data_IF_469253759006
#
_entry.id   IF_469253759006
#
_cell.length_a   1.000
_cell.length_b   1.000
_cell.length_c   1.000
_cell.angle_alpha   90.00
_cell.angle_beta   90.00
_cell.angle_gamma   90.00
#
_symmetry.space_group_name_H-M   'P 1'
#
loop_
_entity.id
_entity.type
_entity.pdbx_description
1 polymer ?
#
# COMPACT_ATOMS: atom_id res chain seq x y z
N UNK A 1 -15.55 13.38 56.83
CA UNK A 1 -13.76 14.45 57.25
C UNK A 1 -13.03 13.35 57.79
N UNK A 2 -11.79 12.95 57.27
CA UNK A 2 -10.54 13.18 57.38
C UNK A 2 -10.43 11.50 57.69
N UNK A 3 -9.63 10.95 56.67
CA UNK A 3 -7.81 10.90 56.57
C UNK A 3 -7.84 9.61 55.55
N UNK A 4 -7.27 9.97 54.37
CA UNK A 4 -6.95 9.04 53.42
C UNK A 4 -5.81 9.69 53.02
N UNK A 5 -4.80 10.13 53.69
CA UNK A 5 -3.61 9.98 53.18
C UNK A 5 -2.30 9.47 54.42
N UNK A 6 -1.65 8.05 53.91
CA UNK A 6 -0.59 7.47 54.30
C UNK A 6 0.08 6.42 53.43
N UNK A 7 0.12 6.22 51.98
CA UNK A 7 0.55 5.92 51.16
C UNK A 7 1.36 5.99 49.60
N UNK A 8 2.33 6.92 49.80
CA UNK A 8 3.15 7.47 49.16
C UNK A 8 4.41 7.65 49.58
N UNK A 9 5.35 6.86 49.87
CA UNK A 9 6.77 7.49 50.67
C UNK A 9 7.41 6.13 50.54
N UNK A 10 7.51 5.86 50.31
CA UNK A 10 8.52 4.63 50.31
C UNK A 10 8.93 3.80 49.08
N UNK A 11 9.86 4.10 48.04
CA UNK A 11 10.48 3.78 47.39
C UNK A 11 11.91 4.80 46.62
N UNK A 12 12.62 5.09 47.56
CA UNK A 12 13.62 6.01 46.98
C UNK A 12 14.71 5.25 47.76
N UNK A 13 15.58 4.59 47.72
CA UNK A 13 16.84 4.45 47.64
C UNK A 13 17.38 3.30 47.01
N UNK A 14 19.18 3.28 46.54
CA UNK A 14 19.67 1.61 46.07
C UNK A 14 19.58 1.78 44.58
N UNK A 15 19.89 2.26 43.89
CA UNK A 15 21.32 1.56 42.75
C UNK A 15 22.14 2.88 42.79
N UNK A 16 22.81 2.54 43.37
CA UNK A 16 24.58 3.31 43.16
C UNK A 16 25.32 2.24 42.31
N UNK A 17 25.99 2.35 41.42
CA UNK A 17 26.92 1.72 40.25
C UNK A 17 26.69 1.10 39.31
N UNK A 18 26.47 1.84 38.34
CA UNK A 18 26.91 1.31 36.99
C UNK A 18 27.49 2.43 36.05
N UNK A 19 28.45 1.90 35.67
CA UNK A 19 29.30 3.25 34.61
C UNK A 19 29.00 3.50 33.33
N UNK A 20 29.18 5.05 33.88
CA UNK A 20 28.81 6.25 32.62
C UNK A 20 29.91 5.51 31.20
N UNK A 21 29.10 5.50 30.14
CA UNK A 21 29.75 4.67 29.29
C UNK A 21 30.85 6.07 28.75
N UNK A 22 31.82 5.72 27.95
CA UNK A 22 32.66 6.53 27.93
C UNK A 22 32.05 7.75 26.51
N UNK A 23 32.28 8.87 26.92
CA UNK A 23 31.78 10.48 25.95
C UNK A 23 32.43 9.68 24.72
N UNK A 24 31.85 9.98 23.43
CA UNK A 24 32.36 10.19 22.26
C UNK A 24 33.25 11.34 21.81
N UNK A 25 34.55 10.87 21.34
CA UNK A 25 35.14 11.64 20.98
C UNK A 25 34.87 12.78 19.79
N UNK A 26 35.20 14.16 19.67
CA UNK A 26 34.51 14.64 18.27
C UNK A 26 35.71 13.90 17.48
N UNK A 27 35.33 13.54 16.37
CA UNK A 27 35.40 13.75 14.67
C UNK A 27 36.28 14.86 14.40
N UNK A 28 37.42 14.49 14.50
CA UNK A 28 38.04 16.19 13.94
C UNK A 28 38.28 15.68 12.07
N UNK A 29 37.04 15.95 11.94
CA UNK A 29 37.60 16.24 10.12
C UNK A 29 36.32 16.93 9.12
N UNK A 30 36.56 18.25 9.74
CA UNK A 30 36.02 19.53 9.58
C UNK A 30 36.62 19.25 7.88
N UNK A 31 35.84 19.42 7.25
CA UNK A 31 35.47 19.86 5.66
C UNK A 31 35.28 21.36 5.85
N UNK A 32 36.61 21.76 5.31
CA UNK A 32 36.60 23.23 5.28
C UNK A 32 35.46 23.75 4.41
N UNK A 33 34.29 24.45 4.58
CA UNK A 33 33.73 25.20 3.50
C UNK A 33 34.83 25.97 2.73
N UNK A 34 34.05 25.37 1.23
CA UNK A 34 34.78 26.83 -0.09
C UNK A 34 34.55 28.02 0.22
N UNK A 35 36.13 28.46 0.47
CA UNK A 35 36.36 30.41 0.67
C UNK A 35 35.25 30.71 -0.75
N UNK A 36 34.81 31.46 -0.42
CA UNK A 36 33.70 32.48 -1.26
C UNK A 36 34.92 33.67 -2.05
N UNK A 37 35.44 33.42 -2.91
CA UNK A 37 36.68 34.52 -3.57
C UNK A 37 34.86 35.48 -4.28
N UNK A 38 35.72 36.83 -3.51
CA UNK A 38 34.80 38.20 -3.95
C UNK A 38 35.15 38.48 -5.53
N UNK A 39 35.48 37.82 -6.19
CA UNK A 39 35.07 37.77 -7.98
C UNK A 39 34.63 36.59 -8.51
N UNK A 40 32.94 36.85 -8.97
CA UNK A 40 32.24 36.20 -9.24
C UNK A 40 32.40 35.83 -11.29
N UNK A 41 33.43 35.44 -11.33
CA UNK A 41 33.72 35.03 -13.00
C UNK A 41 33.85 33.84 -12.83
N UNK A 42 32.94 33.04 -13.12
CA UNK A 42 33.02 31.70 -13.70
C UNK A 42 33.64 31.33 -15.30
N UNK A 43 34.68 30.63 -15.11
CA UNK A 43 35.91 29.67 -16.16
C UNK A 43 35.39 29.11 -17.06
N UNK A 44 34.67 29.32 -18.42
CA UNK A 44 33.84 27.74 -18.71
C UNK A 44 35.34 26.82 -18.72
N UNK A 45 35.22 25.43 -18.20
CA UNK A 45 36.19 24.52 -19.19
C UNK A 45 35.25 24.03 -20.59
N UNK A 46 36.80 24.40 -21.67
CA UNK A 46 36.94 23.76 -23.15
C UNK A 46 36.67 22.02 -22.64
N UNK A 47 36.37 21.28 -23.46
CA UNK A 47 36.75 19.86 -24.02
C UNK A 47 36.49 19.90 -25.39
N UNK A 48 37.04 19.84 -25.69
CA UNK A 48 37.35 19.00 -26.76
C UNK A 48 37.56 17.43 -27.13
N UNK A 49 36.41 16.79 -28.04
CA UNK A 49 36.74 15.84 -28.47
C UNK A 49 35.36 15.32 -29.59
N UNK A 50 36.44 15.48 -31.14
CA UNK A 50 35.66 15.22 -32.20
C UNK A 50 35.09 13.78 -31.86
N UNK A 51 33.72 13.03 -32.89
CA UNK A 51 34.44 12.05 -33.52
C UNK A 51 32.69 11.19 -33.61
N UNK A 52 32.37 11.33 -35.27
CA UNK A 52 32.06 10.19 -36.03
C UNK A 52 30.73 9.78 -35.91
N UNK A 53 29.63 9.88 -37.18
CA UNK A 53 28.41 9.69 -37.18
C UNK A 53 28.53 8.47 -38.25
N UNK A 54 28.02 6.92 -38.22
CA UNK A 54 27.48 7.01 -39.22
C UNK A 54 25.84 6.16 -38.76
N UNK A 55 24.66 6.84 -39.31
CA UNK A 55 23.91 6.21 -40.90
C UNK A 55 23.02 5.40 -40.67
N UNK A 56 21.88 5.85 -40.74
CA UNK A 56 20.18 4.87 -40.71
C UNK A 56 19.52 4.41 -41.87
N UNK A 57 19.30 3.03 -41.46
CA UNK A 57 18.48 2.23 -42.18
C UNK A 57 17.69 1.32 -41.62
N UNK A 58 16.35 1.07 -41.76
CA UNK A 58 15.19 0.69 -41.49
C UNK A 58 14.87 -0.54 -40.62
N UNK A 59 13.75 -0.38 -40.28
CA UNK A 59 12.60 -1.59 -39.83
C UNK A 59 12.72 -3.13 -40.59
N UNK A 60 12.71 -4.13 -40.05
CA UNK A 60 11.91 -5.41 -39.83
C UNK A 60 10.57 -5.69 -38.87
N UNK A 61 9.71 -6.39 -39.55
CA UNK A 61 8.68 -6.69 -38.75
C UNK A 61 8.69 -7.85 -37.74
N UNK A 62 7.91 -7.48 -36.39
CA UNK A 62 7.92 -8.17 -35.08
C UNK A 62 6.90 -9.75 -36.03
N UNK A 63 7.85 -10.63 -35.66
CA UNK A 63 7.32 -12.17 -35.79
C UNK A 63 6.23 -12.51 -34.19
N UNK A 64 5.00 -12.55 -34.85
CA UNK A 64 4.55 -12.94 -33.20
C UNK A 64 4.40 -14.50 -33.50
N UNK A 65 4.86 -15.42 -32.47
CA UNK A 65 5.05 -16.67 -32.33
C UNK A 65 3.81 -16.78 -31.21
N UNK A 66 2.16 -17.39 -31.62
CA UNK A 66 1.58 -18.02 -30.79
C UNK A 66 2.20 -19.31 -30.09
N UNK A 67 2.35 -19.11 -28.70
CA UNK A 67 2.48 -20.49 -28.20
C UNK A 67 1.37 -21.00 -27.38
N UNK A 68 0.53 -21.89 -27.63
CA UNK A 68 -0.82 -22.48 -27.42
C UNK A 68 -0.23 -23.34 -26.20
N UNK A 69 -0.40 -22.89 -24.85
CA UNK A 69 0.51 -23.96 -24.23
C UNK A 69 -1.04 -24.94 -23.39
N UNK A 70 -0.71 -26.13 -23.88
CA UNK A 70 -1.81 -27.50 -23.15
C UNK A 70 -1.71 -27.00 -22.36
N UNK A 71 -2.67 -27.67 -21.41
CA UNK A 71 -3.28 -27.59 -19.85
C UNK A 71 -2.58 -29.24 -19.50
N UNK A 72 -1.73 -29.24 -18.59
CA UNK A 72 -1.31 -30.63 -17.62
C UNK A 72 -2.50 -31.38 -17.70
N UNK A 73 -2.69 -32.37 -17.69
CA UNK A 73 -3.71 -32.96 -17.11
C UNK A 73 -3.36 -33.75 -15.98
N UNK A 74 -4.51 -33.44 -14.88
CA UNK A 74 -4.58 -33.77 -13.25
C UNK A 74 -4.49 -35.10 -12.97
N UNK A 75 -3.05 -35.82 -13.03
CA UNK A 75 -2.32 -37.55 -12.23
C UNK A 75 -2.90 -37.32 -10.95
N UNK A 76 -3.84 -38.27 -10.44
CA UNK A 76 -4.30 -38.74 -9.92
C UNK A 76 -3.47 -39.83 -9.38
N UNK A 77 -2.69 -39.75 -8.37
CA UNK A 77 -2.04 -40.90 -6.89
C UNK A 77 -2.37 -40.80 -6.08
N UNK A 78 -2.52 -41.83 -5.26
CA UNK A 78 -2.97 -41.70 -4.01
C UNK A 78 -1.84 -42.12 -2.89
N UNK A 79 -1.55 -41.49 -1.52
CA UNK A 79 -0.19 -41.58 -0.52
C UNK A 79 -0.29 -43.60 -0.37
N UNK A 80 0.90 -43.67 -0.36
CA UNK A 80 0.94 -45.27 0.52
C UNK A 80 0.60 -45.26 2.90
N UNK A 81 -0.06 -45.89 2.90
CA UNK A 81 -0.47 -46.05 3.89
C UNK A 81 0.76 -46.79 4.63
N UNK A 82 1.04 -46.66 5.92
CA UNK A 82 2.28 -47.33 6.97
C UNK A 82 3.25 -46.53 7.40
N UNK A 83 3.28 -46.11 8.99
CA UNK A 83 3.18 -46.89 9.90
C UNK A 83 3.06 -46.48 11.11
N UNK A 84 2.47 -46.54 12.49
CA UNK A 84 2.83 -45.64 14.05
C UNK A 84 4.14 -46.78 14.40
N UNK A 85 4.49 -46.20 15.02
CA UNK A 85 5.27 -46.24 16.79
C UNK A 85 4.72 -45.39 17.88
N UNK A 86 4.39 -46.26 18.86
CA UNK A 86 4.36 -45.67 20.60
C UNK A 86 5.38 -45.40 21.13
N UNK A 87 5.68 -44.58 21.36
CA UNK A 87 6.35 -44.35 23.10
C UNK A 87 6.58 -43.00 23.52
N UNK A 88 5.66 -42.60 25.14
CA UNK A 88 6.05 -41.76 25.78
C UNK A 88 6.78 -41.52 26.72
N UNK A 89 7.36 -41.13 27.74
CA UNK A 89 6.80 -39.92 28.24
C UNK A 89 7.73 -38.51 28.53
N UNK A 90 6.75 -37.39 29.05
CA UNK A 90 7.46 -35.97 29.92
C UNK A 90 8.66 -35.61 29.73
N UNK A 91 8.15 -34.14 29.04
CA UNK A 91 8.85 -33.18 29.94
C UNK A 91 7.86 -32.08 29.43
N UNK A 92 8.01 -30.74 30.65
CA UNK A 92 7.58 -29.35 30.52
C UNK A 92 8.00 -28.81 29.48
N UNK A 93 7.21 -27.71 28.94
CA UNK A 93 7.39 -26.40 28.16
C UNK A 93 5.97 -25.91 28.01
N UNK A 94 5.42 -24.98 28.87
CA UNK A 94 4.23 -24.31 27.58
C UNK A 94 4.68 -23.46 26.81
N UNK A 95 4.44 -24.18 25.48
CA UNK A 95 4.51 -23.09 24.12
C UNK A 95 3.33 -22.47 23.95
N UNK A 96 2.80 -21.70 23.75
CA UNK A 96 1.60 -21.12 22.82
C UNK A 96 1.30 -21.28 21.91
N UNK A 97 1.09 -22.57 21.24
CA UNK A 97 0.61 -22.52 19.57
C UNK A 97 -0.30 -21.91 19.32
N UNK A 98 -0.65 -20.83 18.62
CA UNK A 98 -1.67 -20.30 17.91
C UNK A 98 -2.40 -20.65 16.35
N UNK A 99 -2.96 -21.86 16.76
CA UNK A 99 -3.32 -22.33 15.46
C UNK A 99 -4.74 -21.70 14.88
N UNK A 100 -4.73 -20.85 13.43
CA UNK A 100 -5.97 -20.71 12.59
C UNK A 100 -6.18 -21.69 12.02
N UNK A 101 -7.75 -21.86 12.76
CA UNK A 101 -8.95 -23.06 11.66
C UNK A 101 -9.32 -22.37 10.51
N UNK A 102 -8.89 -22.72 9.16
CA UNK A 102 -9.42 -21.81 8.04
C UNK A 102 -10.93 -22.39 7.72
N UNK A 103 -11.74 -21.62 8.65
CA UNK A 103 -13.51 -21.98 7.92
C UNK A 103 -13.19 -20.83 6.30
N UNK A 104 -12.82 -21.72 5.41
CA UNK A 104 -13.60 -21.39 3.94
C UNK A 104 -14.95 -21.26 3.78
N UNK A 105 -15.33 -19.43 4.15
CA UNK A 105 -16.97 -19.47 3.59
C UNK A 105 -17.13 -19.12 2.77
N UNK A 106 -17.47 -19.49 1.41
CA UNK A 106 -17.92 -19.57 0.37
C UNK A 106 -18.77 -17.86 0.40
N UNK A 107 -18.84 -16.34 -0.22
CA UNK A 107 -19.60 -15.87 -0.26
C UNK A 107 -20.28 -15.71 -1.23
N UNK A 108 -22.07 -15.63 -0.88
CA UNK A 108 -22.87 -15.41 -1.87
C UNK A 108 -22.65 -14.07 -2.59
N UNK A 109 -22.48 -13.93 -4.01
CA UNK A 109 -22.32 -12.99 -4.79
C UNK A 109 -23.85 -11.91 -4.31
N UNK A 110 -23.65 -10.49 -3.90
CA UNK A 110 -24.85 -9.46 -3.94
C UNK A 110 -24.97 -9.22 -4.83
N UNK A 111 -26.90 -9.77 -5.14
CA UNK A 111 -27.47 -9.02 -6.11
C UNK A 111 -27.75 -7.43 -6.00
N UNK A 112 -26.82 -6.76 -6.21
CA UNK A 112 -27.51 -5.23 -6.32
C UNK A 112 -28.09 -5.04 -7.43
N UNK A 113 -29.40 -4.30 -6.55
CA UNK A 113 -30.24 -3.15 -7.25
C UNK A 113 -29.85 -2.02 -7.54
N UNK A 114 -29.27 -1.58 -8.70
CA UNK A 114 -28.65 -0.14 -8.87
C UNK A 114 -29.59 0.70 -9.05
N UNK A 115 -30.43 1.67 -8.38
CA UNK A 115 -30.87 2.72 -8.74
C UNK A 115 -29.81 4.25 -9.08
N UNK A 116 -30.06 4.20 -11.28
CA UNK A 116 -29.37 4.73 -11.63
C UNK A 116 -28.97 6.59 -11.59
N UNK A 117 -28.19 7.25 -11.17
CA UNK A 117 -27.56 8.47 -10.77
C UNK A 117 -27.02 8.43 -12.18
N UNK A 118 -27.15 9.13 -13.16
CA UNK A 118 -26.33 9.49 -14.62
C UNK A 118 -25.25 9.38 -13.73
N UNK A 119 -24.42 8.32 -14.47
CA UNK A 119 -22.58 8.50 -14.22
C UNK A 119 -22.64 9.68 -15.90
N UNK A 120 -21.36 10.53 -16.18
CA UNK A 120 -21.18 11.06 -16.72
C UNK A 120 -20.70 9.74 -18.02
N UNK A 121 -21.40 9.87 -19.00
CA UNK A 121 -21.92 8.98 -20.01
C UNK A 121 -20.01 9.14 -20.83
N UNK A 122 -19.59 7.75 -20.49
CA UNK A 122 -18.48 6.99 -20.53
C UNK A 122 -18.64 6.52 -22.51
N UNK A 123 -18.18 6.86 -23.51
CA UNK A 123 -18.09 6.71 -24.86
C UNK A 123 -17.97 5.07 -24.64
N UNK A 124 -19.39 4.35 -24.76
CA UNK A 124 -19.60 2.97 -25.34
C UNK A 124 -18.94 2.70 -26.58
N UNK A 125 -18.10 3.50 -26.94
CA UNK A 125 -17.87 2.65 -28.46
C UNK A 125 -16.06 2.71 -28.21
N UNK A 126 -15.43 1.77 -28.61
CA UNK A 126 -13.94 1.02 -28.85
C UNK A 126 -13.22 2.43 -29.62
N UNK A 127 -13.21 3.59 -29.35
CA UNK A 127 -12.37 4.49 -29.23
C UNK A 127 -11.21 4.51 -28.76
N UNK A 128 -9.97 4.12 -29.59
CA UNK A 128 -8.78 3.78 -28.50
C UNK A 128 -8.05 4.78 -27.71
N UNK A 129 -8.64 5.01 -26.62
CA UNK A 129 -8.53 5.71 -25.37
C UNK A 129 -6.93 6.01 -25.71
N UNK A 130 -6.33 7.10 -25.54
CA UNK A 130 -4.36 7.17 -25.62
C UNK A 130 -3.90 7.16 -24.61
N UNK A 131 -2.96 6.03 -24.36
CA UNK A 131 -2.30 5.94 -23.07
C UNK A 131 -2.07 7.41 -21.48
N UNK A 132 -2.10 8.46 -22.54
CA UNK A 132 -1.78 9.57 -21.69
C UNK A 132 -3.50 10.04 -20.88
N UNK A 133 -4.37 9.66 -21.85
CA UNK A 133 -5.97 10.06 -20.80
C UNK A 133 -6.49 8.72 -19.96
N UNK A 134 -5.87 7.66 -20.09
CA UNK A 134 -5.81 6.77 -18.63
C UNK A 134 -6.16 7.45 -17.46
N UNK A 135 -6.73 7.04 -16.56
CA UNK A 135 -7.57 8.06 -15.31
C UNK A 135 -6.49 7.26 -14.69
N UNK A 136 -5.55 8.12 -13.60
CA UNK A 136 -4.94 8.34 -12.68
C UNK A 136 -4.92 8.06 -11.21
N UNK A 137 -4.76 7.27 -10.06
CA UNK A 137 -5.08 7.13 -8.68
C UNK A 137 -3.76 6.83 -8.05
N UNK A 138 -3.38 7.69 -7.52
CA UNK A 138 -2.66 7.66 -6.42
C UNK A 138 -3.18 7.66 -4.68
N UNK A 139 -2.60 6.21 -4.90
CA UNK A 139 -3.01 5.80 -3.12
C UNK A 139 -1.58 6.00 -2.21
N UNK A 140 -2.02 6.10 -0.83
CA UNK A 140 -1.12 5.93 0.36
C UNK A 140 -1.55 5.40 1.89
N UNK A 141 -1.00 4.98 2.77
CA UNK A 141 -1.28 4.86 3.85
C UNK A 141 -0.54 4.97 5.25
N UNK A 142 -0.98 6.10 6.08
CA UNK A 142 0.05 6.07 6.94
C UNK A 142 -0.50 5.33 8.53
N UNK A 143 0.40 5.80 9.46
CA UNK A 143 0.00 5.10 10.91
C UNK A 143 -1.57 5.60 11.23
N UNK A 144 -2.08 6.74 10.75
CA UNK A 144 -2.95 7.38 10.73
C UNK A 144 -4.28 7.12 10.30
N UNK A 145 -4.48 6.66 8.79
CA UNK A 145 -5.25 6.52 7.91
C UNK A 145 -5.14 6.17 6.06
N UNK A 146 -5.57 6.61 5.48
CA UNK A 146 -5.58 6.31 3.91
C UNK A 146 -6.03 7.29 3.20
N UNK A 147 -5.10 7.61 2.32
CA UNK A 147 -5.43 8.99 1.27
C UNK A 147 -5.56 8.31 -0.07
N UNK A 148 -6.40 8.99 -0.57
CA UNK A 148 -6.93 8.88 -2.51
C UNK A 148 -6.65 9.59 -2.84
N UNK A 149 -5.90 9.72 -4.30
CA UNK A 149 -5.76 11.15 -4.95
C UNK A 149 -6.45 10.24 -6.66
N UNK A 150 -7.77 10.91 -6.95
CA UNK A 150 -7.85 10.49 -8.41
C UNK A 150 -8.53 11.84 -9.35
N UNK A 151 -7.80 11.92 -10.59
CA UNK A 151 -8.00 13.23 -11.21
C UNK A 151 -8.19 14.29 -10.35
N UNK A 152 -6.78 14.33 -9.69
CA UNK A 152 -6.68 15.78 -8.51
C UNK A 152 -7.51 15.89 -7.37
N UNK A 153 -8.68 15.49 -7.40
CA UNK A 153 -9.44 15.26 -6.14
C UNK A 153 -9.15 14.46 -5.12
N UNK A 154 -9.99 14.02 -4.23
CA UNK A 154 -9.34 13.21 -2.73
C UNK A 154 -10.45 12.45 -1.92
N UNK A 155 -10.36 11.72 -1.36
CA UNK A 155 -10.70 10.91 -0.19
C UNK A 155 -9.97 10.66 0.64
N UNK A 156 -10.43 10.39 1.51
CA UNK A 156 -9.25 10.02 2.86
C UNK A 156 -10.24 9.04 3.49
N UNK A 157 -9.75 8.54 4.42
CA UNK A 157 -10.26 7.60 5.78
C UNK A 157 -9.24 7.57 6.89
N UNK A 158 -9.63 7.60 8.23
CA UNK A 158 -9.02 7.58 9.24
C UNK A 158 -9.27 6.22 9.98
N UNK A 159 -8.11 5.55 10.47
CA UNK A 159 -8.20 4.29 11.13
C UNK A 159 -8.84 4.51 12.27
N UNK A 160 -9.81 3.76 13.36
CA UNK A 160 -10.10 3.74 14.00
C UNK A 160 -9.49 3.38 15.09
N UNK A 161 -8.80 4.09 16.35
CA UNK A 161 -7.57 3.81 17.00
C UNK A 161 -7.97 2.84 18.39
N UNK A 162 -7.30 1.49 18.06
CA UNK A 162 -7.04 0.45 18.71
C UNK A 162 -7.85 -0.93 17.94
N UNK A 163 -8.79 -0.25 17.15
CA UNK A 163 -9.32 -1.77 16.65
C UNK A 163 -8.71 -3.03 16.41
N UNK A 164 -9.45 -4.20 16.68
CA UNK A 164 -8.74 -5.54 17.48
C UNK A 164 -8.41 -6.06 15.88
N UNK A 165 -8.88 -5.53 15.04
CA UNK A 165 -8.87 -6.63 13.57
C UNK A 165 -7.81 -5.58 13.18
N UNK A 166 -7.32 -4.71 13.44
CA UNK A 166 -6.47 -3.56 12.54
C UNK A 166 -4.56 -4.23 13.03
N UNK A 167 -4.19 -5.36 11.78
CA UNK A 167 -2.71 -5.64 12.09
C UNK A 167 -1.80 -4.75 12.67
N UNK A 168 -1.26 -4.89 14.13
CA UNK A 168 -0.03 -3.79 14.35
C UNK A 168 1.24 -5.03 14.36
N UNK A 169 2.39 -3.95 14.02
CA UNK A 169 3.47 -4.43 13.88
C UNK A 169 3.96 -3.98 15.14
N UNK A 170 5.70 -4.74 14.98
CA UNK A 170 6.46 -4.08 16.71
C UNK A 170 6.58 -3.59 17.34
N UNK A 171 6.22 -2.44 16.87
CA UNK A 171 5.97 -0.78 17.61
C UNK A 171 4.97 -0.11 17.96
N UNK A 172 3.67 -1.36 17.68
CA UNK A 172 1.88 -1.00 17.93
C UNK A 172 1.68 -0.37 16.93
N UNK A 173 2.37 0.09 15.83
CA UNK A 173 1.93 0.64 14.79
C UNK A 173 1.00 0.33 13.45
N UNK A 174 0.23 0.34 12.75
CA UNK A 174 -0.32 -0.26 11.76
C UNK A 174 0.76 -0.32 10.79
N UNK A 175 0.47 -2.22 10.57
CA UNK A 175 1.51 -2.85 9.45
C UNK A 175 1.16 -2.32 8.17
N UNK A 176 2.25 -1.27 8.08
CA UNK A 176 2.47 -0.66 6.84
C UNK A 176 1.75 -1.24 5.40
N UNK A 177 2.72 -2.77 4.91
CA UNK A 177 2.10 -3.36 3.55
C UNK A 177 0.45 -3.59 3.66
N UNK A 178 0.23 -4.06 5.12
CA UNK A 178 -1.19 -3.89 5.28
C UNK A 178 -2.14 -2.70 4.58
N UNK A 179 -1.95 -1.54 5.15
CA UNK A 179 -2.97 -0.57 4.84
C UNK A 179 -2.37 0.21 3.52
N UNK A 180 -1.17 -0.40 3.53
CA UNK A 180 -0.73 -0.04 1.60
C UNK A 180 -1.53 -0.74 1.18
N UNK A 181 -1.97 -2.01 1.05
CA UNK A 181 -2.74 -2.75 0.53
C UNK A 181 -4.14 -2.17 0.30
N UNK A 182 -4.78 -2.25 1.81
CA UNK A 182 -5.97 -1.70 1.80
C UNK A 182 -5.81 -0.58 1.03
N UNK A 183 -5.30 0.78 1.09
CA UNK A 183 -5.15 1.92 -0.05
C UNK A 183 -5.75 1.46 -1.47
N UNK A 184 -4.63 0.61 -2.12
CA UNK A 184 -4.95 0.26 -3.19
C UNK A 184 -6.64 -0.03 -3.25
N UNK A 185 -7.04 -0.88 -2.47
CA UNK A 185 -7.99 -1.79 -2.72
C UNK A 185 -9.11 -0.89 -2.78
N UNK A 186 -8.99 0.25 -1.76
CA UNK A 186 -10.21 1.41 -2.05
C UNK A 186 -9.73 2.40 -3.10
N UNK A 187 -8.75 2.31 -3.63
CA UNK A 187 -8.07 2.83 -4.82
C UNK A 187 -9.32 2.70 -5.73
N UNK A 188 -8.71 1.49 -6.24
CA UNK A 188 -9.89 0.61 -7.38
C UNK A 188 -11.63 0.59 -7.05
N UNK A 189 -12.01 0.44 -5.68
CA UNK A 189 -13.67 0.95 -5.70
C UNK A 189 -13.63 2.34 -5.71
N UNK A 190 -12.85 3.53 -5.53
CA UNK A 190 -12.85 4.85 -5.51
C UNK A 190 -13.06 5.00 -7.44
N UNK A 191 -11.98 3.84 -8.25
CA UNK A 191 -12.58 4.21 -9.54
C UNK A 191 -13.54 3.61 -10.42
N UNK A 192 -14.03 2.55 -9.67
CA UNK A 192 -15.65 1.69 -9.48
C UNK A 192 -16.56 3.13 -9.67
N UNK A 193 -16.87 3.42 -8.61
CA UNK A 193 -17.64 4.39 -7.87
C UNK A 193 -17.59 5.73 -8.89
N UNK A 194 -16.17 6.41 -9.46
CA UNK A 194 -16.33 7.23 -10.50
C UNK A 194 -16.99 6.67 -11.60
N UNK A 195 -17.50 5.38 -11.37
CA UNK A 195 -18.03 5.45 -13.00
C UNK A 195 -17.07 4.50 -14.07
N UNK A 196 -15.94 4.08 -13.56
CA UNK A 196 -14.91 3.61 -14.73
C UNK A 196 -14.95 1.86 -14.86
N UNK A 197 -14.74 1.38 -15.92
CA UNK A 197 -14.97 0.10 -16.30
C UNK A 197 -14.36 -0.54 -17.82
N UNK A 198 -13.58 -1.00 -17.73
CA UNK A 198 -13.31 -2.37 -18.66
C UNK A 198 -12.34 -0.93 -19.32
N UNK A 199 -11.39 -0.45 -18.40
CA UNK A 199 -10.56 0.60 -19.07
C UNK A 199 -9.21 -0.15 -18.30
N UNK A 200 -7.86 0.72 -19.05
CA UNK A 200 -6.42 0.65 -18.06
C UNK A 200 -6.49 1.61 -17.49
N UNK A 201 -5.88 1.84 -16.09
CA UNK A 201 -5.53 2.67 -15.20
C UNK A 201 -4.32 2.74 -14.78
N UNK A 202 -3.89 4.20 -14.42
CA UNK A 202 -2.59 3.71 -13.64
C UNK A 202 -2.56 4.06 -12.33
N UNK A 203 -2.01 2.87 -11.61
CA UNK A 203 -1.60 2.98 -9.89
C UNK A 203 -0.50 3.39 -9.58
N UNK A 204 -0.44 4.15 -8.75
CA UNK A 204 0.66 4.79 -8.12
C UNK A 204 0.91 4.86 -6.62
N UNK A 205 1.90 4.24 -6.21
CA UNK A 205 2.15 4.01 -4.73
C UNK A 205 3.74 4.34 -4.29
N UNK A 206 3.82 4.72 -3.33
CA UNK A 206 5.31 5.21 -3.04
C UNK A 206 5.93 3.85 -1.83
N UNK A 207 4.84 2.34 -1.81
CA UNK A 207 4.96 1.39 -1.40
C UNK A 207 5.97 0.60 -2.64
N UNK A 208 7.32 0.18 -2.35
CA UNK A 208 7.81 -0.80 -3.82
C UNK A 208 7.23 -2.17 -3.30
N UNK A 209 7.15 -2.39 -2.33
CA UNK A 209 6.84 -3.75 -2.00
C UNK A 209 5.19 -4.46 -2.64
N UNK A 210 4.50 -3.14 -2.57
CA UNK A 210 2.84 -3.34 -3.04
C UNK A 210 3.17 -3.59 -4.46
N UNK A 211 3.75 -2.35 -4.85
CA UNK A 211 4.03 -2.31 -6.51
C UNK A 211 4.93 -4.05 -7.22
N UNK A 212 5.68 -4.47 -6.55
CA UNK A 212 5.92 -5.91 -6.86
C UNK A 212 5.13 -6.74 -6.64
N UNK A 213 4.05 -6.49 -5.68
CA UNK A 213 3.62 -7.33 -5.37
C UNK A 213 2.46 -7.82 -6.39
N UNK A 214 1.98 -6.66 -6.96
CA UNK A 214 0.75 -6.48 -7.77
C UNK A 214 0.97 -6.97 -9.04
N UNK A 215 2.44 -6.41 -9.37
CA UNK A 215 2.93 -6.94 -10.56
C UNK A 215 3.12 -8.50 -10.88
N UNK A 216 3.72 -9.56 -9.48
CA UNK A 216 4.17 -10.39 -9.38
C UNK A 216 2.46 -11.30 -9.39
N UNK A 217 1.64 -10.69 -8.65
CA UNK A 217 0.44 -11.25 -8.60
C UNK A 217 0.35 -12.40 -7.02
N UNK A 218 1.43 -11.93 -6.88
CA UNK A 218 1.53 -12.96 -5.33
C UNK A 218 2.24 -12.01 -3.84
N UNK A 219 2.29 -12.40 -2.58
CA UNK A 219 2.95 -11.52 -1.65
C UNK A 219 2.97 -13.14 -0.77
N UNK A 220 3.49 -12.54 0.66
CA UNK A 220 3.42 -13.53 1.76
C UNK A 220 2.20 -13.70 2.29
N UNK A 221 1.79 -14.60 2.91
CA UNK A 221 1.05 -15.03 3.48
C UNK A 221 0.44 -14.41 5.16
N UNK A 222 1.53 -13.39 5.37
CA UNK A 222 1.82 -12.98 6.81
C UNK A 222 0.40 -11.64 6.59
N UNK A 223 0.23 -11.51 7.77
CA UNK A 223 -0.42 -10.50 7.88
C UNK A 223 -2.14 -10.31 7.12
N UNK A 224 -2.51 -11.46 6.43
CA UNK A 224 -3.61 -11.62 5.17
C UNK A 224 -3.28 -10.64 3.81
N UNK A 225 -1.87 -10.58 3.81
CA UNK A 225 -1.42 -9.68 2.83
C UNK A 225 -1.78 -10.53 1.55
N UNK A 226 -1.59 -11.87 1.48
CA UNK A 226 -2.33 -12.05 -0.13
C UNK A 226 -3.44 -12.26 0.02
N UNK A 227 -4.15 -12.69 0.70
CA UNK A 227 -5.57 -12.40 0.32
C UNK A 227 -6.20 -11.15 0.19
N UNK A 228 -5.67 -10.12 0.56
CA UNK A 228 -6.21 -8.61 0.45
C UNK A 228 -5.55 -8.65 -1.30
N UNK A 229 -4.39 -8.73 -1.51
CA UNK A 229 -3.41 -8.87 -2.99
C UNK A 229 -4.73 -9.87 -3.81
N UNK A 230 -5.53 -10.99 -3.53
CA UNK A 230 -6.22 -11.72 -4.62
C UNK A 230 -7.36 -10.77 -4.49
N UNK A 231 -8.29 -10.43 -3.21
CA UNK A 231 -9.00 -9.76 -3.59
C UNK A 231 -9.02 -7.86 -4.98
N UNK A 232 -7.74 -7.51 -4.94
CA UNK A 232 -7.37 -6.44 -5.47
C UNK A 232 -7.48 -7.00 -6.98
N UNK A 233 -7.08 -8.10 -6.92
CA UNK A 233 -6.76 -8.95 -8.47
C UNK A 233 -8.09 -9.38 -8.86
N UNK A 234 -9.23 -9.74 -8.32
CA UNK A 234 -10.56 -10.11 -8.30
C UNK A 234 -10.94 -9.05 -8.69
N UNK A 235 -11.25 -8.05 -8.13
CA UNK A 235 -11.60 -6.81 -8.07
C UNK A 235 -11.39 -6.17 -9.90
N UNK A 236 -10.18 -5.89 -9.54
CA UNK A 236 -9.96 -5.47 -10.79
C UNK A 236 -10.19 -6.88 -12.15
N UNK A 237 -10.05 -7.68 -12.31
CA UNK A 237 -10.60 -8.88 -13.25
C UNK A 237 -12.10 -8.95 -13.52
N UNK A 238 -12.91 -8.60 -12.46
CA UNK A 238 -14.11 -8.94 -12.36
C UNK A 238 -14.89 -7.57 -12.67
N UNK A 239 -13.87 -6.46 -12.84
CA UNK A 239 -14.37 -5.41 -13.17
C UNK A 239 -13.76 -4.91 -14.64
N UNK A 240 -13.10 -5.39 -15.26
CA UNK A 240 -12.05 -5.18 -16.64
C UNK A 240 -11.22 -4.24 -16.28
N UNK A 241 -10.82 -3.77 -15.86
CA UNK A 241 -9.90 -2.98 -15.17
C UNK A 241 -8.37 -3.84 -15.35
N UNK A 242 -7.51 -3.13 -16.21
CA UNK A 242 -6.04 -3.05 -16.07
C UNK A 242 -5.43 -2.50 -15.32
N UNK A 243 -4.59 -2.92 -14.85
CA UNK A 243 -3.36 -2.13 -13.82
C UNK A 243 -2.15 -1.97 -14.17
N UNK A 244 -2.20 -0.59 -15.09
CA UNK A 244 -0.59 0.14 -15.56
C UNK A 244 -0.52 0.57 -13.77
N UNK A 245 0.53 -0.41 -12.60
CA UNK A 245 1.33 0.16 -11.30
C UNK A 245 2.33 0.81 -11.78
N UNK A 246 2.50 1.57 -10.86
CA UNK A 246 4.17 2.21 -10.73
C UNK A 246 4.59 3.18 -9.56
N UNK A 247 5.94 3.08 -9.59
CA UNK A 247 6.24 3.35 -7.95
C UNK A 247 6.59 4.49 -8.27
N UNK A 248 6.11 5.55 -6.93
CA UNK A 248 6.15 6.94 -6.90
C UNK A 248 7.20 7.62 -6.12
N UNK A 249 7.86 8.60 -6.34
CA UNK A 249 8.44 8.49 -4.67
C UNK A 249 7.86 9.33 -3.56
N UNK A 250 7.78 8.59 -2.30
CA UNK A 250 7.09 9.67 -1.39
C UNK A 250 6.55 10.85 -1.06
N UNK A 251 7.81 12.04 -1.08
CA UNK A 251 7.62 13.29 -1.15
C UNK A 251 6.85 13.79 -2.46
N UNK A 252 6.79 12.82 -3.37
CA UNK A 252 6.23 13.42 -4.73
C UNK A 252 4.71 12.51 -5.17
N UNK A 253 4.04 11.53 -3.68
CA UNK A 253 3.03 11.27 -3.80
C UNK A 253 1.91 11.96 -2.97
N UNK A 254 0.57 12.57 -3.99
CA UNK A 254 0.08 13.89 -3.27
C UNK A 254 -1.05 13.08 -2.57
N UNK A 255 -1.24 11.50 -2.55
CA UNK A 255 -1.86 11.20 -1.39
C UNK A 255 -1.29 10.83 0.10
N UNK A 256 0.03 11.39 0.36
CA UNK A 256 0.56 10.78 1.55
C UNK A 256 -0.07 12.06 2.62
N UNK A 257 -0.52 13.41 2.08
CA UNK A 257 -0.59 14.60 3.16
C UNK A 257 -2.21 13.99 3.95
N UNK A 258 -2.96 13.87 2.60
CA UNK A 258 -4.62 13.16 3.12
C UNK A 258 -4.50 11.67 4.33
N UNK A 259 -3.68 11.04 3.80
CA UNK A 259 -3.17 9.94 4.56
C UNK A 259 -3.21 9.84 6.22
N UNK A 260 -2.49 10.79 6.19
CA UNK A 260 -1.76 11.52 7.42
C UNK A 260 -2.77 12.95 8.37
N UNK A 261 -3.90 13.04 7.54
CA UNK A 261 -5.06 13.70 7.89
C UNK A 261 -4.96 15.06 7.56
N UNK A 262 -4.24 15.43 6.84
CA UNK A 262 -3.97 16.90 6.09
C UNK A 262 -4.70 17.13 4.84
N UNK A 263 -5.61 17.10 5.13
CA UNK A 263 -7.21 17.41 3.54
C UNK A 263 -6.44 18.41 2.84
N UNK A 264 -6.01 18.49 1.45
CA UNK A 264 -6.92 19.90 0.65
C UNK A 264 -8.01 19.85 0.70
N UNK A 265 -8.51 21.24 0.33
CA UNK A 265 -9.51 21.93 0.50
C UNK A 265 -10.80 21.04 -0.14
N UNK A 266 -11.96 21.43 1.02
CA UNK A 266 -13.24 20.38 0.53
C UNK A 266 -13.84 20.75 -0.94
N UNK A 267 -13.65 21.39 -1.64
CA UNK A 267 -14.26 21.88 -3.20
C UNK A 267 -12.93 20.68 -3.68
N UNK A 268 -11.79 20.08 -3.78
CA UNK A 268 -10.83 19.12 -4.11
C UNK A 268 -11.94 17.63 -3.60
N UNK A 269 -12.66 17.99 -3.10
CA UNK A 269 -13.11 16.38 -2.75
C UNK A 269 -13.78 15.79 -3.56
N UNK A 270 -13.74 14.56 -3.87
CA UNK A 270 -14.32 13.60 -4.66
C UNK A 270 -16.07 13.09 -4.11
N UNK A 271 -16.88 13.75 -5.34
CA UNK A 271 -18.47 13.65 -4.90
C UNK A 271 -18.99 12.23 -4.97
N UNK A 272 -18.27 11.60 -5.55
CA UNK A 272 -18.46 9.68 -5.10
C UNK A 272 -17.54 8.77 -4.33
N UNK A 273 -18.33 8.77 -3.11
CA UNK A 273 -17.44 7.76 -2.19
C UNK A 273 -17.82 6.04 -2.51
N UNK A 274 -16.97 5.77 -2.66
CA UNK A 274 -17.06 3.92 -3.10
C UNK A 274 -17.69 3.41 -1.21
N UNK A 275 -18.37 2.21 -1.52
CA UNK A 275 -18.95 1.66 -0.58
C UNK A 275 -17.84 0.88 0.34
N UNK A 276 -17.41 1.60 1.69
CA UNK A 276 -16.74 0.40 2.08
C UNK A 276 -16.78 -1.02 2.44
N UNK A 277 -15.86 -2.22 2.11
CA UNK A 277 -16.54 -3.36 2.91
C UNK A 277 -16.47 -3.30 3.79
N UNK A 278 -17.50 -5.07 4.17
CA UNK A 278 -18.07 -4.94 5.75
C UNK A 278 -16.51 -5.52 6.37
N UNK A 279 -15.42 -6.28 5.80
CA UNK A 279 -14.77 -6.09 6.33
C UNK A 279 -13.66 -5.35 7.10
N UNK A 280 -13.99 -4.31 6.03
CA UNK A 280 -13.06 -2.99 6.96
C UNK A 280 -14.19 -2.55 7.92
N UNK A 281 -15.62 -2.61 7.90
CA UNK A 281 -16.64 -1.84 8.58
C UNK A 281 -15.75 -1.59 9.97
N UNK A 282 -16.56 -0.35 10.99
CA UNK A 282 -15.76 -0.07 12.37
C UNK A 282 -13.65 -0.46 12.08
N UNK A 283 -13.24 -0.59 11.49
CA UNK A 283 -11.53 -0.19 10.90
C UNK A 283 -11.19 1.06 10.34
N UNK A 284 -12.23 1.32 9.84
CA UNK A 284 -12.08 2.93 8.95
C UNK A 284 -13.35 3.63 8.67
N UNK A 285 -12.78 4.93 8.96
CA UNK A 285 -13.99 5.79 8.99
C UNK A 285 -13.78 6.73 7.78
N UNK A 286 -14.69 7.10 6.90
CA UNK A 286 -13.94 8.13 5.87
C UNK A 286 -14.09 9.27 6.55
N UNK A 287 -13.59 10.43 5.81
CA UNK A 287 -13.59 11.90 6.45
C UNK A 287 -14.65 12.09 6.18
N UNK A 288 -15.13 13.18 7.11
CA UNK A 288 -16.49 13.93 7.47
C UNK A 288 -16.21 15.15 6.84
N UNK A 289 -16.69 15.69 5.38
CA UNK A 289 -16.38 16.76 5.06
C UNK A 289 -16.88 18.27 5.94
N UNK A 290 -17.85 18.13 6.69
CA UNK A 290 -18.00 18.76 7.59
C UNK A 290 -17.16 19.19 8.90
N UNK A 291 -16.28 18.35 9.29
CA UNK A 291 -15.42 18.62 9.76
C UNK A 291 -13.92 19.50 9.51
N UNK A 292 -13.66 19.51 7.69
CA UNK A 292 -12.83 20.42 7.08
C UNK A 292 -13.72 21.66 7.28
N UNK A 293 -12.50 22.93 7.81
CA UNK A 293 -13.08 24.08 8.11
C UNK A 293 -12.34 24.46 6.36
N UNK A 294 -13.35 25.35 6.17
CA UNK A 294 -12.86 25.96 5.15
C UNK A 294 -11.90 26.97 5.10
#
# INVERSE_FOLDING_TARGET
MLSLFSFLGRLRQSISGVDEPPRPQPDESVDEPPRLTADGLIRPQTIDSESSVPDARPHSPSTVVLVTLNAPEVSSYPPPVDSIPTTDPESSGQDVSWSPSPSILAFPTPNASVISLAAPSVPSGSVAINPRDWPEVFVDASGSGIGIILNKRWLAWTFTPNHPLIPLGRNNSVVSSWSELIAVELGLLTILAAGYRDITIKLKSDNRGVIKAIAKKRWSPRHELDVILQRILSLSEDNGLTLKVGWILGLRNPADKPSRGKYPPREMMLDCCPDVPHYLDGMIQPVDPSSLRN
#
